data_IF_490302568251
#
_entry.id   IF_490302568251
#
_cell.length_a   1.000
_cell.length_b   1.000
_cell.length_c   1.000
_cell.angle_alpha   90.00
_cell.angle_beta   90.00
_cell.angle_gamma   90.00
#
_symmetry.space_group_name_H-M   'P 1'
#
loop_
_entity.id
_entity.type
_entity.pdbx_description
1 polymer ?
#
# COMPACT_ATOMS: atom_id res chain seq x y z
N UNK A 1 3.50 11.02 -49.66
CA UNK A 1 4.90 10.24 -48.36
C UNK A 1 3.68 9.48 -47.40
N UNK A 2 3.39 8.37 -47.70
CA UNK A 2 2.72 7.74 -46.74
C UNK A 2 3.38 7.63 -44.95
N UNK A 3 3.02 8.12 -44.14
CA UNK A 3 3.62 7.97 -42.80
C UNK A 3 2.98 6.85 -42.44
N UNK A 4 3.82 5.20 -42.74
CA UNK A 4 2.56 4.20 -42.68
C UNK A 4 3.14 3.96 -40.54
N UNK A 5 1.91 4.63 -39.94
CA UNK A 5 2.08 4.28 -38.54
C UNK A 5 1.52 3.14 -38.77
N UNK A 6 2.61 2.17 -38.31
CA UNK A 6 1.99 0.56 -37.99
C UNK A 6 1.99 0.90 -36.60
N UNK A 7 1.00 1.44 -36.42
CA UNK A 7 0.49 0.82 -34.31
C UNK A 7 0.54 -0.15 -34.58
N UNK A 8 1.69 -1.19 -33.74
CA UNK A 8 1.85 -2.37 -33.36
C UNK A 8 0.47 -2.57 -32.41
N UNK A 9 -0.26 -2.91 -32.93
CA UNK A 9 -1.68 -3.54 -31.73
C UNK A 9 -1.02 -4.00 -30.90
N UNK A 10 -0.87 -3.51 -29.43
CA UNK A 10 -0.14 -3.87 -28.40
C UNK A 10 -1.39 -5.13 -28.13
N UNK A 11 -1.23 -6.00 -27.87
CA UNK A 11 -2.08 -7.10 -27.15
C UNK A 11 -2.81 -7.28 -26.54
N UNK A 12 -3.94 -7.01 -26.23
CA UNK A 12 -4.40 -7.04 -24.64
C UNK A 12 -4.55 -8.79 -24.26
N UNK A 13 -4.11 -8.22 -22.86
CA UNK A 13 -4.28 -9.45 -21.97
C UNK A 13 -5.94 -10.10 -21.75
N UNK A 14 -5.91 -11.19 -21.89
CA UNK A 14 -7.14 -11.96 -21.61
C UNK A 14 -7.96 -11.66 -20.23
N UNK A 15 -9.11 -11.25 -20.19
CA UNK A 15 -9.82 -11.00 -19.06
C UNK A 15 -9.35 -12.43 -17.75
N UNK A 16 -9.74 -13.35 -18.13
CA UNK A 16 -9.62 -14.58 -17.41
C UNK A 16 -7.96 -14.51 -16.70
N UNK A 17 -6.99 -14.19 -17.30
CA UNK A 17 -5.77 -13.75 -17.16
C UNK A 17 -5.73 -12.82 -16.48
N UNK A 18 -6.05 -11.89 -16.58
CA UNK A 18 -6.22 -10.33 -15.72
C UNK A 18 -6.45 -10.66 -14.27
N UNK A 19 -8.11 -11.13 -14.12
CA UNK A 19 -8.94 -11.31 -13.40
C UNK A 19 -7.72 -12.56 -12.02
N UNK A 20 -6.97 -13.90 -12.85
CA UNK A 20 -6.30 -14.36 -12.09
C UNK A 20 -5.43 -14.06 -11.70
N UNK A 21 -4.66 -13.20 -12.22
CA UNK A 21 -3.43 -12.71 -11.86
C UNK A 21 -3.55 -11.62 -10.32
N UNK A 22 -4.99 -10.84 -10.61
CA UNK A 22 -5.58 -9.97 -9.44
C UNK A 22 -5.89 -10.59 -8.34
N UNK A 23 -5.95 -11.70 -8.43
CA UNK A 23 -6.87 -12.82 -7.63
C UNK A 23 -5.57 -13.37 -7.04
N UNK A 24 -4.55 -13.75 -7.76
CA UNK A 24 -3.12 -13.99 -7.09
C UNK A 24 -2.34 -12.82 -6.37
N UNK A 25 -2.34 -11.74 -6.05
CA UNK A 25 -1.97 -10.60 -5.76
C UNK A 25 -2.60 -10.61 -4.52
N UNK A 26 -3.95 -10.51 -4.28
CA UNK A 26 -4.67 -9.85 -2.97
C UNK A 26 -4.30 -11.38 -2.36
N UNK A 27 -4.12 -12.69 -2.67
CA UNK A 27 -3.80 -13.56 -1.84
C UNK A 27 -2.45 -13.59 -1.63
N UNK A 28 -1.37 -12.96 -2.35
CA UNK A 28 0.13 -13.01 -1.66
C UNK A 28 0.44 -11.95 -0.33
N UNK A 29 -0.38 -10.79 -0.71
CA UNK A 29 -0.31 -9.87 -0.13
C UNK A 29 -1.32 -10.25 1.25
N UNK A 30 -1.83 -11.06 1.86
CA UNK A 30 -2.19 -11.48 2.42
C UNK A 30 -1.70 -12.51 3.66
N UNK A 31 -0.80 -13.56 2.38
CA UNK A 31 0.15 -14.23 2.73
C UNK A 31 1.14 -13.54 3.29
N UNK A 32 1.48 -13.15 2.60
CA UNK A 32 3.57 -12.14 3.20
C UNK A 32 2.83 -11.73 4.66
N UNK A 33 1.94 -11.07 4.27
CA UNK A 33 1.67 -10.09 5.78
C UNK A 33 1.62 -11.42 6.92
N UNK A 34 0.37 -11.81 6.85
CA UNK A 34 0.02 -12.63 7.52
C UNK A 34 1.18 -13.87 8.35
N UNK A 35 1.93 -14.20 7.29
CA UNK A 35 3.06 -15.32 7.66
C UNK A 35 4.42 -14.60 8.35
N UNK A 36 4.50 -13.21 8.11
CA UNK A 36 5.05 -12.70 8.74
C UNK A 36 4.69 -11.96 10.33
N UNK A 37 3.76 -11.48 10.28
CA UNK A 37 3.25 -11.53 11.67
C UNK A 37 3.20 -12.25 12.50
N UNK A 38 2.98 -14.04 11.68
CA UNK A 38 2.57 -14.86 13.09
C UNK A 38 4.23 -15.27 13.25
N UNK A 39 4.91 -15.34 12.21
CA UNK A 39 6.37 -15.76 12.83
C UNK A 39 6.91 -14.74 13.62
N UNK A 40 6.61 -13.61 13.43
CA UNK A 40 7.28 -12.16 14.25
C UNK A 40 6.93 -12.24 15.57
N UNK A 41 5.58 -12.56 15.90
CA UNK A 41 4.94 -12.18 17.09
C UNK A 41 4.89 -13.72 17.93
N UNK A 42 4.51 -15.07 17.38
CA UNK A 42 4.82 -15.79 18.16
C UNK A 42 6.08 -16.45 18.19
N UNK A 43 7.28 -16.18 17.60
CA UNK A 43 8.81 -16.67 17.80
C UNK A 43 9.24 -15.68 18.88
N UNK A 44 10.00 -16.72 19.74
CA UNK A 44 10.80 -16.35 20.66
C UNK A 44 12.43 -15.15 20.50
N UNK A 45 13.04 -16.06 19.26
CA UNK A 45 14.04 -14.97 18.56
C UNK A 45 13.15 -13.91 18.04
N UNK A 46 12.34 -13.41 17.16
CA UNK A 46 11.75 -12.20 16.92
C UNK A 46 11.30 -11.03 18.21
N UNK A 47 10.83 -12.22 19.07
CA UNK A 47 10.11 -11.28 19.67
C UNK A 47 11.08 -10.76 20.85
N UNK A 48 12.04 -11.20 21.33
CA UNK A 48 13.53 -10.67 21.88
C UNK A 48 14.46 -9.39 21.12
N UNK A 49 14.64 -9.88 19.37
CA UNK A 49 15.09 -8.76 18.40
C UNK A 49 14.26 -8.04 18.20
N UNK A 50 12.77 -7.85 18.52
CA UNK A 50 11.80 -6.59 18.26
C UNK A 50 12.12 -5.80 19.61
N UNK A 51 11.99 -5.94 20.86
CA UNK A 51 12.42 -5.85 22.22
C UNK A 51 14.02 -5.12 22.24
N UNK A 52 14.79 -5.58 21.43
CA UNK A 52 16.25 -4.99 21.01
C UNK A 52 16.19 -4.07 20.11
N UNK A 53 15.43 -4.03 19.17
CA UNK A 53 15.38 -2.68 18.28
C UNK A 53 14.48 -1.91 18.75
N UNK A 54 13.69 -1.70 19.47
CA UNK A 54 12.62 -0.98 20.07
C UNK A 54 13.24 -0.28 21.40
N UNK A 55 14.19 -1.03 22.08
CA UNK A 55 14.83 -0.33 23.20
C UNK A 55 16.12 0.72 22.30
N UNK A 56 16.35 0.34 21.17
CA UNK A 56 17.34 1.49 21.05
C UNK A 56 16.94 2.67 20.17
N UNK A 57 18.28 3.89 20.12
CA UNK A 57 17.82 4.63 19.16
C UNK A 57 17.10 4.83 17.84
N UNK A 58 17.28 3.83 17.18
CA UNK A 58 16.54 2.99 16.12
C UNK A 58 15.27 3.29 16.03
N UNK A 59 14.62 3.43 17.10
CA UNK A 59 13.04 3.39 16.95
C UNK A 59 12.57 5.01 17.47
N UNK A 60 13.80 5.45 17.97
CA UNK A 60 12.95 7.09 18.36
C UNK A 60 13.60 8.03 16.55
N UNK A 61 14.32 7.31 15.57
CA UNK A 61 14.14 8.09 14.30
C UNK A 61 13.26 7.63 13.03
N UNK A 62 12.85 6.18 13.77
CA UNK A 62 11.85 5.38 12.76
C UNK A 62 10.37 6.21 12.75
N UNK A 63 10.02 6.13 14.63
CA UNK A 63 9.04 7.24 15.19
C UNK A 63 9.02 8.47 15.24
N UNK A 64 8.95 9.39 13.77
CA UNK A 64 9.18 10.95 14.11
C UNK A 64 7.84 11.41 14.34
N UNK A 65 8.04 11.22 15.60
CA UNK A 65 6.32 11.31 16.25
C UNK A 65 6.06 12.96 16.49
N UNK A 66 5.91 13.39 14.74
CA UNK A 66 4.80 14.59 15.09
C UNK A 66 3.46 14.47 16.47
N UNK A 67 4.00 14.77 17.16
CA UNK A 67 2.64 14.60 18.33
C UNK A 67 1.59 15.76 18.09
N UNK A 68 0.79 14.90 17.76
CA UNK A 68 -0.51 15.28 16.81
C UNK A 68 -1.75 15.39 18.00
N UNK A 69 -2.89 16.14 18.12
CA UNK A 69 -3.55 16.05 19.44
C UNK A 69 -5.10 15.42 18.85
N UNK A 70 -5.49 14.18 19.18
CA UNK A 70 -6.54 13.84 18.28
C UNK A 70 -7.81 14.82 18.67
N UNK A 71 -8.27 14.91 17.13
CA UNK A 71 -9.26 15.74 16.82
C UNK A 71 -10.83 14.57 16.49
N UNK A 72 -12.07 15.22 16.73
CA UNK A 72 -12.98 14.44 15.67
C UNK A 72 -13.26 13.84 14.82
N UNK A 73 -12.87 14.99 13.82
CA UNK A 73 -12.56 15.28 12.42
C UNK A 73 -12.02 13.98 12.06
N UNK A 74 -11.09 13.58 12.41
CA UNK A 74 -9.69 12.11 12.15
C UNK A 74 -10.56 10.85 12.12
N UNK A 75 -12.21 10.94 13.09
CA UNK A 75 -12.90 9.93 12.77
C UNK A 75 -13.40 9.54 11.48
N UNK A 76 -13.21 10.86 10.31
CA UNK A 76 -13.91 10.50 8.95
C UNK A 76 -12.99 9.85 8.46
N UNK A 77 -11.64 9.61 8.92
CA UNK A 77 -10.63 8.92 8.02
C UNK A 77 -10.79 7.50 7.83
N UNK A 78 -11.44 7.01 8.68
CA UNK A 78 -11.93 5.52 9.10
C UNK A 78 -12.59 5.22 7.46
N UNK A 79 -13.66 5.92 7.18
CA UNK A 79 -14.25 6.07 5.83
C UNK A 79 -13.14 5.74 5.01
N UNK A 80 -12.55 6.99 4.39
CA UNK A 80 -11.65 6.54 3.48
C UNK A 80 -10.41 5.45 3.62
N UNK A 81 -10.37 4.83 4.99
CA UNK A 81 -9.57 3.84 5.55
C UNK A 81 -10.19 2.74 4.35
N UNK A 82 -11.55 2.04 4.88
CA UNK A 82 -12.41 0.90 4.20
C UNK A 82 -12.86 1.15 2.71
N UNK A 83 -12.56 2.52 2.84
CA UNK A 83 -12.95 3.03 1.20
C UNK A 83 -12.22 2.31 0.01
N UNK A 84 -10.98 2.60 0.36
CA UNK A 84 -9.88 1.94 -0.35
C UNK A 84 -9.90 0.87 -0.52
N UNK A 85 -10.07 -0.20 0.00
CA UNK A 85 -10.53 -1.78 -0.20
C UNK A 85 -11.33 -1.62 -1.20
N UNK A 86 -12.40 -0.77 -1.24
CA UNK A 86 -13.57 -1.05 -3.05
C UNK A 86 -12.61 -0.49 -3.60
N UNK A 87 -11.68 0.68 -3.62
CA UNK A 87 -11.01 1.02 -4.77
C UNK A 87 -10.43 0.31 -5.49
N UNK A 88 -9.63 -0.56 -4.72
CA UNK A 88 -7.94 -1.53 -4.81
C UNK A 88 -8.86 -2.21 -5.90
N UNK A 89 -9.98 -3.07 -5.29
CA UNK A 89 -10.28 -4.19 -5.48
C UNK A 89 -11.08 -4.17 -6.68
N UNK A 90 -12.02 -3.24 -7.11
CA UNK A 90 -12.90 -2.76 -8.33
C UNK A 90 -12.58 -1.79 -9.46
N UNK A 91 -12.45 -0.74 -8.80
CA UNK A 91 -12.66 0.52 -9.71
C UNK A 91 -11.06 0.49 -10.37
N UNK A 92 -10.11 0.58 -9.75
CA UNK A 92 -8.84 0.41 -10.55
C UNK A 92 -8.68 -0.31 -11.53
N UNK A 93 -8.91 -1.83 -10.86
CA UNK A 93 -8.26 -2.88 -11.93
C UNK A 93 -9.35 -2.88 -13.38
N UNK A 94 -10.45 -2.12 -12.69
CA UNK A 94 -11.50 -1.47 -14.17
C UNK A 94 -10.72 -0.89 -14.69
N UNK A 95 -10.60 0.12 -14.36
CA UNK A 95 -9.47 1.20 -15.26
C UNK A 95 -8.39 0.58 -16.04
N UNK A 96 -7.68 -0.42 -15.30
CA UNK A 96 -6.81 -1.01 -15.72
C UNK A 96 -6.69 -1.83 -16.75
N UNK A 97 -8.00 -2.50 -17.20
CA UNK A 97 -8.05 -3.74 -17.72
C UNK A 97 -8.46 -2.86 -18.98
N UNK A 98 -9.55 -2.00 -18.78
CA UNK A 98 -10.13 -1.59 -20.01
C UNK A 98 -8.89 -0.41 -20.95
N UNK A 99 -8.49 0.60 -20.19
CA UNK A 99 -7.10 1.17 -20.83
C UNK A 99 -6.07 1.05 -20.76
N UNK A 100 -5.20 0.01 -20.15
CA UNK A 100 -3.83 0.19 -20.33
C UNK A 100 -3.78 -1.51 -21.37
N UNK A 101 -2.60 -1.86 -21.61
CA UNK A 101 -2.04 -2.32 -22.70
C UNK A 101 -1.36 -3.90 -22.06
N UNK A 102 -1.13 -5.21 -22.28
CA UNK A 102 0.09 -6.14 -21.55
C UNK A 102 0.64 -5.77 -21.01
N UNK A 103 1.79 -5.19 -21.54
CA UNK A 103 3.11 -4.41 -21.00
C UNK A 103 2.80 -3.71 -19.94
N UNK A 104 1.94 -2.43 -19.71
CA UNK A 104 1.86 -1.50 -18.84
C UNK A 104 1.06 -2.65 -17.14
N UNK A 105 0.35 -3.45 -17.43
CA UNK A 105 -0.35 -4.24 -16.94
C UNK A 105 0.59 -5.44 -16.15
N UNK A 106 1.65 -6.33 -17.01
CA UNK A 106 2.75 -6.94 -16.82
C UNK A 106 4.29 -6.08 -15.71
N UNK A 107 3.86 -4.89 -16.11
CA UNK A 107 5.25 -4.40 -15.45
C UNK A 107 4.42 -3.78 -13.95
N UNK A 108 2.97 -3.75 -13.99
CA UNK A 108 2.63 -2.93 -12.41
C UNK A 108 2.80 -4.97 -11.66
N UNK A 109 2.15 -5.70 -12.57
CA UNK A 109 2.05 -7.28 -11.84
C UNK A 109 3.35 -7.50 -10.80
N UNK A 110 4.55 -7.80 -12.02
CA UNK A 110 6.14 -7.39 -11.29
C UNK A 110 6.46 -6.41 -10.56
N UNK A 111 6.03 -5.11 -10.08
CA UNK A 111 6.91 -4.01 -9.46
C UNK A 111 5.92 -4.50 -8.42
N UNK A 112 4.52 -5.03 -8.27
CA UNK A 112 3.84 -5.63 -6.96
C UNK A 112 4.34 -6.21 -6.32
N UNK A 113 4.39 -7.48 -6.93
CA UNK A 113 5.49 -9.08 -6.55
C UNK A 113 6.90 -8.70 -6.03
N UNK A 114 7.65 -7.94 -6.26
CA UNK A 114 8.60 -6.96 -5.81
C UNK A 114 8.73 -6.77 -4.89
N UNK A 115 7.88 -5.81 -4.90
CA UNK A 115 7.52 -4.75 -3.90
C UNK A 115 7.13 -5.90 -2.50
N UNK A 116 6.30 -7.30 -2.66
CA UNK A 116 5.66 -7.51 -2.19
C UNK A 116 7.15 -9.00 -0.92
N UNK A 117 8.13 -8.83 -2.33
CA UNK A 117 9.11 -9.80 -1.53
C UNK A 117 10.19 -8.64 -0.87
N UNK A 118 10.31 -7.82 -1.14
CA UNK A 118 11.49 -6.73 -0.38
C UNK A 118 10.43 -6.38 1.04
N UNK A 119 9.49 -5.67 0.85
CA UNK A 119 8.53 -5.92 2.12
C UNK A 119 8.46 -6.78 3.29
N UNK A 120 9.00 -8.11 2.64
CA UNK A 120 8.81 -9.00 3.56
C UNK A 120 10.06 -9.06 4.21
N UNK A 121 11.16 -9.23 2.92
CA UNK A 121 12.58 -8.89 3.65
C UNK A 121 12.52 -7.79 4.67
N UNK A 122 11.74 -6.84 4.91
CA UNK A 122 12.26 -5.47 5.69
C UNK A 122 11.24 -5.83 6.95
N UNK A 123 10.34 -6.63 6.98
CA UNK A 123 9.48 -7.07 8.03
C UNK A 123 10.21 -8.09 9.39
N UNK A 124 10.93 -8.81 8.29
CA UNK A 124 11.96 -9.48 9.53
C UNK A 124 13.16 -8.67 9.86
N UNK A 125 13.95 -8.17 9.35
CA UNK A 125 14.94 -6.98 9.66
C UNK A 125 14.51 -6.21 10.71
N UNK A 126 13.51 -5.40 10.56
CA UNK A 126 12.79 -4.60 11.12
C UNK A 126 11.52 -4.63 11.31
N UNK A 127 11.38 -5.58 12.96
CA UNK A 127 9.65 -5.78 13.37
C UNK A 127 9.19 -5.05 13.78
N UNK A 128 8.64 -3.61 13.39
CA UNK A 128 7.85 -2.37 13.80
C UNK A 128 7.10 -2.71 13.68
N UNK A 129 5.97 -2.15 15.01
CA UNK A 129 4.94 -2.10 15.68
C UNK A 129 4.12 -0.39 16.06
N UNK A 130 3.20 -0.44 16.31
CA UNK A 130 2.45 0.66 16.91
C UNK A 130 2.57 0.27 18.40
N UNK A 131 2.90 1.33 19.07
CA UNK A 131 2.61 0.87 20.63
C UNK A 131 0.88 1.29 20.73
N UNK A 132 0.57 0.61 22.04
CA UNK A 132 -0.63 0.77 21.80
C UNK A 132 -1.36 1.79 22.79
N UNK A 133 -0.19 2.64 23.29
CA UNK A 133 -0.24 4.17 23.91
C UNK A 133 0.05 5.01 22.63
N UNK A 134 0.22 5.09 21.99
CA UNK A 134 0.17 5.98 20.72
C UNK A 134 -1.46 5.43 19.94
N UNK A 135 -2.30 4.94 20.10
CA UNK A 135 -3.54 4.95 19.38
C UNK A 135 -4.32 5.50 20.31
N UNK A 136 -5.52 6.01 19.50
CA UNK A 136 -6.52 6.67 20.13
C UNK A 136 -7.31 6.44 20.80
N UNK A 137 -7.16 4.92 21.48
CA UNK A 137 -8.00 4.32 21.86
C UNK A 137 -9.05 4.53 22.87
N UNK A 138 -8.07 5.00 24.35
CA UNK A 138 -8.17 5.78 25.48
C UNK A 138 -9.40 7.08 25.47
N UNK A 139 -9.28 7.61 24.53
CA UNK A 139 -9.90 9.00 24.33
C UNK A 139 -10.96 8.98 23.70
N UNK A 140 -11.70 7.45 22.57
CA UNK A 140 -12.62 7.35 21.54
C UNK A 140 -12.86 6.04 22.84
N UNK A 141 -13.20 5.55 23.44
CA UNK A 141 -13.09 3.93 24.03
C UNK A 141 -14.73 4.03 24.46
N UNK A 142 -15.42 5.36 24.94
CA UNK A 142 -16.61 5.50 25.73
C UNK A 142 -17.39 6.18 25.24
N UNK A 143 -17.04 7.01 23.64
CA UNK A 143 -17.76 7.60 22.63
C UNK A 143 -19.17 6.86 21.99
N UNK A 144 -20.05 7.19 21.79
CA UNK A 144 -21.04 6.59 20.99
C UNK A 144 -20.89 6.73 19.87
N UNK A 145 -20.20 7.62 19.11
CA UNK A 145 -20.02 8.03 17.79
C UNK A 145 -19.72 6.53 16.81
N UNK A 146 -20.64 6.00 15.72
CA UNK A 146 -20.23 5.20 14.83
C UNK A 146 -18.91 5.22 14.41
N UNK A 147 -18.49 6.22 14.26
CA UNK A 147 -17.16 6.10 13.51
C UNK A 147 -15.66 5.57 13.79
N UNK A 148 -16.11 6.18 15.88
CA UNK A 148 -15.11 5.98 16.68
C UNK A 148 -15.31 4.36 16.95
N UNK A 149 -16.41 3.66 16.70
CA UNK A 149 -16.39 2.41 17.05
C UNK A 149 -15.86 1.78 16.06
N UNK A 150 -16.42 2.02 14.99
CA UNK A 150 -15.02 1.38 13.37
C UNK A 150 -13.96 1.59 13.63
N UNK A 151 -12.91 3.11 14.31
CA UNK A 151 -12.04 2.91 14.34
C UNK A 151 -11.30 2.10 15.55
N UNK A 152 -11.96 2.16 16.79
CA UNK A 152 -11.76 0.55 17.52
C UNK A 152 -12.08 -0.65 17.56
N UNK A 153 -12.76 -0.80 16.58
CA UNK A 153 -12.80 -1.98 15.29
C UNK A 153 -11.70 -2.48 14.77
N UNK A 154 -11.25 -1.64 14.12
CA UNK A 154 -10.18 -1.47 13.34
C UNK A 154 -8.48 -1.67 14.32
N UNK A 155 -8.49 -1.09 15.27
CA UNK A 155 -7.48 -1.32 16.11
C UNK A 155 -8.05 -2.31 16.54
N UNK A 156 -8.69 -3.39 17.17
CA UNK A 156 -8.71 -4.54 17.73
C UNK A 156 -8.52 -5.91 16.26
N UNK A 157 -8.37 -5.40 14.91
CA UNK A 157 -8.75 -6.79 13.91
C UNK A 157 -6.57 -6.60 13.47
N UNK A 158 -6.14 -5.34 13.64
CA UNK A 158 -5.10 -5.00 13.05
C UNK A 158 -4.22 -4.88 14.56
N UNK A 159 -4.51 -5.59 15.48
CA UNK A 159 -3.75 -5.99 16.89
C UNK A 159 -2.63 -7.01 16.37
N UNK A 160 -1.06 -6.64 16.80
CA UNK A 160 -0.40 -7.20 16.32
C UNK A 160 -0.42 -7.96 14.78
N UNK A 161 -0.85 -7.46 14.22
CA UNK A 161 -0.99 -7.71 12.44
C UNK A 161 -0.19 -6.18 11.85
N UNK A 162 -0.42 -5.02 12.55
CA UNK A 162 -0.07 -4.28 11.44
C UNK A 162 2.24 -3.98 12.24
N UNK A 163 2.16 -4.27 10.77
CA UNK A 163 3.84 -4.61 10.17
C UNK A 163 3.90 -2.98 9.84
N UNK A 164 4.61 -1.97 9.84
CA UNK A 164 5.01 -0.94 10.39
C UNK A 164 5.87 -0.41 8.93
N UNK A 165 6.83 -0.64 8.77
CA UNK A 165 7.43 -0.55 7.51
C UNK A 165 7.86 -1.48 6.29
N UNK A 166 7.48 -1.24 5.18
CA UNK A 166 6.49 -0.45 4.72
C UNK A 166 5.32 0.04 4.70
N UNK A 167 4.69 0.93 4.78
CA UNK A 167 3.16 0.91 4.61
C UNK A 167 2.34 0.34 3.53
N UNK A 168 1.57 -1.18 3.62
CA UNK A 168 1.31 -1.63 2.59
C UNK A 168 -0.09 -0.78 2.13
N UNK A 169 -0.45 -0.31 2.65
CA UNK A 169 -1.85 0.37 2.23
C UNK A 169 -1.39 1.71 1.58
N UNK A 170 -0.29 2.79 2.09
CA UNK A 170 0.18 3.72 1.15
C UNK A 170 1.14 2.90 0.06
N UNK A 171 1.42 1.73 -0.48
CA UNK A 171 1.83 1.14 -1.73
C UNK A 171 1.33 0.52 -2.50
N UNK A 172 -0.01 -0.20 -1.84
CA UNK A 172 -0.96 -0.47 -2.83
C UNK A 172 -1.83 0.76 -3.61
N UNK A 173 -1.80 1.47 -2.90
CA UNK A 173 -2.48 2.95 -3.22
C UNK A 173 -2.12 4.06 -3.96
N UNK A 174 -0.51 3.82 -3.91
CA UNK A 174 0.84 4.19 -5.03
C UNK A 174 0.68 3.34 -5.98
N UNK A 175 0.54 1.82 -6.14
CA UNK A 175 0.63 1.46 -7.27
C UNK A 175 -0.74 1.77 -8.14
N UNK A 176 -2.08 1.65 -7.41
CA UNK A 176 -3.22 2.45 -8.19
C UNK A 176 -2.90 3.85 -8.81
N UNK A 177 -2.23 4.52 -8.37
CA UNK A 177 -1.85 5.93 -8.87
C UNK A 177 -0.93 5.52 -10.16
N UNK A 178 0.54 5.30 -9.85
CA UNK A 178 1.86 5.07 -10.71
C UNK A 178 1.69 4.78 -11.77
N UNK A 179 0.83 3.48 -12.26
CA UNK A 179 0.17 3.43 -13.70
C UNK A 179 -0.52 3.88 -14.61
N UNK A 180 -1.02 5.36 -13.92
CA UNK A 180 -1.79 5.95 -14.88
C UNK A 180 -0.76 7.52 -15.23
N UNK A 181 0.55 7.20 -14.56
CA UNK A 181 1.12 8.32 -15.17
C UNK A 181 2.23 8.62 -16.08
N UNK A 182 3.01 9.26 -16.11
CA UNK A 182 4.19 8.89 -17.44
C UNK A 182 3.61 8.40 -19.02
N UNK A 183 4.19 7.65 -19.55
CA UNK A 183 3.65 7.76 -20.98
C UNK A 183 2.18 7.14 -20.89
N UNK A 184 1.54 6.31 -19.87
CA UNK A 184 0.06 5.94 -20.00
C UNK A 184 -0.57 7.07 -19.18
N UNK A 185 -0.33 8.25 -19.35
CA UNK A 185 -1.20 9.41 -18.61
C UNK A 185 -1.97 9.65 -20.26
N UNK A 186 -1.47 9.65 -21.21
CA UNK A 186 -1.87 10.14 -22.53
C UNK A 186 -3.29 8.92 -23.09
N UNK A 187 -3.57 7.75 -22.00
CA UNK A 187 -4.34 6.55 -22.35
C UNK A 187 -5.48 7.00 -21.80
N UNK A 188 -5.60 7.82 -20.39
CA UNK A 188 -6.57 8.40 -19.55
C UNK A 188 -6.81 9.85 -19.79
N UNK A 189 -8.42 10.36 -19.66
CA UNK A 189 -8.89 11.61 -18.87
C UNK A 189 -7.81 11.83 -17.83
N UNK A 190 -7.49 13.50 -17.89
CA UNK A 190 -6.37 14.00 -16.90
C UNK A 190 -7.43 13.83 -15.30
N UNK A 191 -8.22 14.09 -15.14
CA UNK A 191 -9.18 14.05 -13.92
C UNK A 191 -9.18 12.98 -13.33
N UNK A 192 -8.90 11.23 -14.30
CA UNK A 192 -8.83 10.29 -13.88
C UNK A 192 -7.37 10.13 -13.06
N UNK A 193 -6.56 11.01 -13.86
CA UNK A 193 -4.77 10.62 -13.04
C UNK A 193 -4.86 11.46 -11.74
N UNK A 194 -5.63 12.69 -12.05
CA UNK A 194 -5.60 13.63 -10.77
C UNK A 194 -6.47 13.01 -9.30
N UNK A 195 -7.36 12.44 -9.90
CA UNK A 195 -8.45 11.42 -8.36
C UNK A 195 -7.49 10.10 -8.42
N UNK A 196 -7.09 9.76 -8.76
CA UNK A 196 -5.80 8.45 -8.60
C UNK A 196 -4.89 9.24 -7.82
N UNK A 197 -4.21 9.92 -8.03
CA UNK A 197 -3.16 10.45 -7.15
C UNK A 197 -3.64 11.14 -5.86
N UNK A 198 -4.99 11.74 -5.55
CA UNK A 198 -5.34 12.38 -4.63
C UNK A 198 -6.21 11.23 -3.43
N UNK A 199 -6.85 9.98 -4.49
CA UNK A 199 -6.86 9.50 -3.15
C UNK A 199 -5.88 8.31 -2.42
N UNK A 200 -4.32 8.02 -3.39
CA UNK A 200 -3.44 8.09 -3.02
C UNK A 200 -3.21 8.58 -1.41
N UNK A 201 -2.91 9.75 -1.69
CA UNK A 201 -2.49 11.05 -0.89
C UNK A 201 -3.55 10.69 0.20
N UNK A 202 -4.86 10.70 0.16
CA UNK A 202 -5.84 10.62 1.04
C UNK A 202 -5.96 9.35 1.89
N UNK A 203 -5.18 8.26 1.42
CA UNK A 203 -5.16 6.89 1.93
C UNK A 203 -4.29 7.14 2.99
N UNK A 204 -2.61 7.75 2.52
CA UNK A 204 -2.01 8.12 3.20
C UNK A 204 -2.00 9.24 4.60
N UNK A 205 -2.74 9.84 4.49
CA UNK A 205 -3.07 10.46 5.45
C UNK A 205 -4.23 9.97 6.78
N UNK A 206 -5.05 8.87 5.87
CA UNK A 206 -6.20 8.26 6.64
C UNK A 206 -5.01 6.93 7.93
N UNK A 207 -4.20 6.62 6.80
CA UNK A 207 -3.56 5.44 7.68
C UNK A 207 -2.98 6.48 8.69
N UNK A 208 -2.27 7.49 8.69
CA UNK A 208 -1.49 8.49 9.59
C UNK A 208 -1.89 8.75 10.82
N UNK A 209 -3.37 9.78 10.47
CA UNK A 209 -4.38 9.62 11.25
C UNK A 209 -5.20 9.27 12.24
N UNK A 210 -5.72 7.79 11.20
CA UNK A 210 -6.14 6.64 12.53
C UNK A 210 -5.02 5.91 13.30
N UNK A 211 -3.19 6.30 13.24
CA UNK A 211 -2.66 5.94 14.18
C UNK A 211 -2.48 4.18 13.41
N UNK A 212 -2.55 4.00 12.12
CA UNK A 212 -2.28 3.05 11.50
C UNK A 212 -0.55 3.08 11.29
N UNK A 213 -0.09 3.46 10.49
CA UNK A 213 1.30 3.88 10.35
C UNK A 213 1.80 5.46 11.13
N UNK A 214 3.15 5.35 11.22
CA UNK A 214 3.66 6.59 11.41
C UNK A 214 4.33 7.19 9.75
N UNK A 215 4.72 8.64 10.07
CA UNK A 215 4.61 9.78 8.39
C UNK A 215 5.99 8.83 7.52
N UNK A 216 7.14 8.16 8.31
CA UNK A 216 8.05 7.18 7.46
C UNK A 216 7.98 6.08 6.72
N UNK A 217 6.75 5.21 7.61
CA UNK A 217 6.41 4.29 6.64
C UNK A 217 5.62 4.16 5.32
N UNK A 218 4.46 5.37 5.41
CA UNK A 218 4.51 6.15 4.11
C UNK A 218 5.60 6.33 3.41
N UNK A 219 6.57 7.46 3.51
CA UNK A 219 7.26 7.09 2.62
C UNK A 219 8.02 6.52 2.04
N UNK A 220 8.56 5.80 2.97
CA UNK A 220 9.39 4.45 2.07
C UNK A 220 8.48 4.10 1.82
N UNK A 221 7.52 3.27 1.89
CA UNK A 221 6.88 2.79 0.68
C UNK A 221 6.46 3.84 -0.76
N UNK A 222 5.89 4.77 -0.24
CA UNK A 222 6.16 5.66 -1.76
C UNK A 222 7.56 5.44 -2.70
N UNK A 223 8.75 6.04 -2.11
CA UNK A 223 10.19 5.78 -2.45
C UNK A 223 10.08 4.43 -2.99
N UNK A 224 10.05 2.95 -2.36
CA UNK A 224 10.11 1.27 -2.72
C UNK A 224 8.87 1.31 -4.15
N UNK A 225 8.15 1.56 -4.01
CA UNK A 225 6.91 1.53 -5.07
C UNK A 225 7.59 2.77 -6.19
N UNK A 226 8.09 3.85 -5.88
CA UNK A 226 8.84 4.76 -7.38
C UNK A 226 10.00 3.73 -7.89
N UNK A 227 11.09 3.12 -6.90
CA UNK A 227 12.11 2.66 -7.41
C UNK A 227 11.92 1.17 -8.11
N UNK A 228 10.85 0.57 -7.47
CA UNK A 228 10.80 -0.77 -7.91
C UNK A 228 10.15 -0.48 -9.27
N UNK A 229 8.77 0.06 -8.93
CA UNK A 229 8.77 0.53 -11.14
C UNK A 229 9.19 0.94 -11.90
N UNK A 230 10.37 1.45 -11.39
CA UNK A 230 11.26 2.01 -12.39
C UNK A 230 12.28 0.79 -12.54
N UNK A 231 12.54 0.09 -11.91
CA UNK A 231 13.84 -0.97 -12.08
C UNK A 231 12.94 -1.81 -12.94
N UNK A 232 11.89 -2.58 -12.98
CA UNK A 232 11.26 -3.46 -13.41
C UNK A 232 10.97 -3.17 -14.96
N UNK A 233 10.44 -1.36 -15.29
CA UNK A 233 10.61 -0.93 -16.54
C UNK A 233 11.68 -1.05 -17.10
N UNK A 234 13.01 -0.58 -16.39
CA UNK A 234 14.30 -1.07 -17.16
C UNK A 234 14.25 -2.11 -17.30
N UNK A 235 14.28 -2.93 -16.35
CA UNK A 235 15.19 -4.33 -17.11
C UNK A 235 14.19 -5.25 -17.11
N UNK A 236 12.75 -5.90 -16.73
CA UNK A 236 12.17 -7.01 -16.97
C UNK A 236 10.94 -5.90 -18.33
N UNK A 237 11.06 -4.82 -19.11
CA UNK A 237 10.31 -4.55 -19.86
C UNK A 237 10.90 -4.38 -21.09
N UNK A 238 11.68 -3.89 -20.72
CA UNK A 238 12.53 -2.97 -21.92
C UNK A 238 13.24 -3.98 -22.93
N UNK A 239 14.19 -4.97 -21.57
CA UNK A 239 15.06 -6.23 -22.28
C UNK A 239 14.15 -7.24 -23.21
N UNK A 240 13.04 -6.86 -23.29
CA UNK A 240 12.34 -8.21 -24.22
C UNK A 240 11.64 -7.53 -25.20
N UNK A 241 11.93 -6.17 -25.91
CA UNK A 241 11.86 -5.61 -27.07
C UNK A 241 12.90 -5.36 -27.67
#
# INVERSE_FOLDING_TARGET
MDINFKTREEEKIKLKNFILGGLFLIIAYQLVYFISSEIIYETDFFKEFTCKIMSGKTKSILDLFIKIEYHSFYSLMIIVYFGSFAWWACITPYLIYKYLDQKAITQLFFSSLLFLLVAMVIFFLLPLNIEEADQWKKLIENDKNFLNKMIIFLYRIENKRNLLLPSIHVSNSWFCFIVFRGENKKKFPKSIVFIQFFLAILVYFSTFLLRQHYILDGIVAIILVELIYFIVKKYFIKNKN
#
